data_IF_408811995166
#
_entry.id   IF_408811995166
#
_cell.length_a   1.000
_cell.length_b   1.000
_cell.length_c   1.000
_cell.angle_alpha   90.00
_cell.angle_beta   90.00
_cell.angle_gamma   90.00
#
_symmetry.space_group_name_H-M   'P 1'
#
loop_
_entity.id
_entity.type
_entity.pdbx_description
1 polymer ?
#
# COMPACT_ATOMS: atom_id res chain seq x y z
N UNK A 1 -11.95 69.85 4.78
CA UNK A 1 -12.24 68.64 5.71
C UNK A 1 -11.89 67.48 4.43
N UNK A 2 -10.75 66.87 4.21
CA UNK A 2 -10.41 66.22 2.91
C UNK A 2 -10.21 64.83 3.34
N UNK A 3 -11.23 63.54 2.62
CA UNK A 3 -11.39 62.39 3.12
C UNK A 3 -10.11 61.58 2.45
N UNK A 4 -9.57 61.22 2.92
CA UNK A 4 -8.65 60.26 2.24
C UNK A 4 -8.28 58.82 1.49
N UNK A 5 -9.07 58.90 0.58
CA UNK A 5 -9.18 57.54 0.11
C UNK A 5 -7.82 56.76 -0.16
N UNK A 6 -7.75 55.72 0.67
CA UNK A 6 -6.90 54.35 0.64
C UNK A 6 -6.70 53.69 -0.56
N UNK A 7 -6.09 54.04 -1.23
CA UNK A 7 -6.29 52.82 -2.75
C UNK A 7 -5.50 51.69 -2.54
N UNK A 8 -6.38 50.90 -3.37
CA UNK A 8 -6.12 49.39 -3.25
C UNK A 8 -4.91 48.98 -3.53
N UNK A 9 -4.26 48.36 -2.45
CA UNK A 9 -2.88 47.52 -2.93
C UNK A 9 -3.49 46.32 -4.04
N UNK A 10 -2.96 46.07 -5.43
CA UNK A 10 -3.02 45.33 -6.18
C UNK A 10 -2.53 44.13 -5.75
N UNK A 11 -2.83 43.44 -5.59
CA UNK A 11 -2.10 42.00 -4.81
C UNK A 11 -2.33 41.10 -5.98
N UNK A 12 -0.86 41.27 -6.82
CA UNK A 12 -0.29 40.40 -7.59
C UNK A 12 0.24 39.13 -7.24
N UNK A 13 -0.52 38.49 -6.54
CA UNK A 13 -0.85 36.71 -6.52
C UNK A 13 -0.94 35.72 -7.48
N UNK A 14 -0.03 35.86 -8.67
CA UNK A 14 -0.17 34.71 -9.80
C UNK A 14 -0.57 33.34 -9.37
N UNK A 15 -1.47 32.87 -10.19
CA UNK A 15 -1.39 31.62 -9.55
C UNK A 15 -0.66 30.40 -9.99
N UNK A 16 -0.30 29.70 -9.36
CA UNK A 16 0.46 28.72 -9.68
C UNK A 16 -0.03 27.66 -10.46
N UNK A 17 0.97 27.20 -11.99
CA UNK A 17 0.14 25.95 -12.73
C UNK A 17 0.92 24.78 -11.85
N UNK A 18 -0.20 24.04 -11.81
CA UNK A 18 0.59 23.01 -11.53
C UNK A 18 1.61 22.29 -12.24
N UNK A 19 2.51 22.19 -11.81
CA UNK A 19 3.78 21.27 -12.99
C UNK A 19 4.03 20.20 -11.73
N UNK A 20 3.55 18.51 -12.32
CA UNK A 20 3.96 17.54 -11.48
C UNK A 20 5.69 18.00 -10.51
N UNK A 21 5.01 18.45 -9.33
CA UNK A 21 6.14 19.30 -8.37
C UNK A 21 7.28 18.00 -8.70
N UNK A 22 8.73 18.46 -8.81
CA UNK A 22 9.94 17.49 -8.66
C UNK A 22 9.86 16.75 -7.01
N UNK A 23 8.92 17.68 -6.25
CA UNK A 23 8.37 16.35 -5.05
C UNK A 23 8.10 15.08 -5.43
N UNK A 24 6.80 15.28 -6.34
CA UNK A 24 5.72 14.05 -6.50
C UNK A 24 6.95 12.95 -7.35
N UNK A 25 8.17 13.52 -7.81
CA UNK A 25 8.68 13.06 -8.81
C UNK A 25 9.63 12.05 -7.45
N UNK A 26 10.37 12.94 -6.85
CA UNK A 26 10.95 12.14 -5.61
C UNK A 26 10.54 11.18 -4.94
N UNK A 27 9.46 11.86 -4.57
CA UNK A 27 8.56 10.94 -3.29
C UNK A 27 8.42 9.81 -4.10
N UNK A 28 7.97 9.42 -5.74
CA UNK A 28 7.90 8.25 -6.12
C UNK A 28 9.15 7.26 -6.33
N UNK A 29 10.32 7.96 -6.68
CA UNK A 29 11.45 7.35 -6.89
C UNK A 29 12.23 6.88 -5.59
N UNK A 30 11.64 7.39 -4.40
CA UNK A 30 12.32 7.07 -3.12
C UNK A 30 11.11 5.98 -2.40
N UNK A 31 9.70 6.07 -2.73
CA UNK A 31 8.67 4.95 -2.64
C UNK A 31 9.08 3.69 -2.88
N UNK A 32 9.26 3.53 -4.02
CA UNK A 32 9.90 2.88 -4.97
C UNK A 32 11.08 2.32 -4.58
N UNK A 33 12.43 3.00 -4.37
CA UNK A 33 13.40 2.65 -3.40
C UNK A 33 13.50 1.58 -2.31
N UNK A 34 12.55 2.03 -1.60
CA UNK A 34 12.12 1.48 -0.05
C UNK A 34 11.31 0.24 -0.63
N UNK A 35 10.53 0.07 -1.37
CA UNK A 35 9.50 -0.90 -1.81
C UNK A 35 10.60 -2.45 -2.53
N UNK A 36 11.04 -1.60 -3.18
CA UNK A 36 12.52 -2.45 -4.05
C UNK A 36 13.32 -3.39 -2.96
N UNK A 37 13.65 -3.18 -2.08
CA UNK A 37 14.25 -2.96 -0.71
C UNK A 37 15.82 -2.74 -1.57
N UNK A 38 15.56 -1.46 -2.54
CA UNK A 38 17.11 -0.77 -2.46
C UNK A 38 17.57 0.42 -1.41
N UNK A 39 16.49 0.96 -0.23
CA UNK A 39 16.62 1.26 0.59
C UNK A 39 16.12 0.34 1.64
N UNK A 40 17.20 -0.09 2.36
CA UNK A 40 17.19 -1.43 3.19
C UNK A 40 16.20 -0.87 4.57
N UNK A 41 15.55 -1.65 5.09
CA UNK A 41 14.95 -2.14 6.41
C UNK A 41 16.18 -2.01 7.29
N UNK A 42 15.59 -0.95 8.44
CA UNK A 42 16.53 -0.73 9.27
C UNK A 42 17.85 -0.06 9.21
N UNK A 43 17.94 0.77 7.56
CA UNK A 43 19.07 1.65 7.95
C UNK A 43 18.80 3.13 7.80
N UNK A 44 19.68 3.80 8.24
CA UNK A 44 18.73 5.43 7.96
C UNK A 44 19.79 6.51 7.02
N UNK A 45 19.10 6.91 6.47
CA UNK A 45 19.28 8.01 5.31
C UNK A 45 19.39 9.08 5.36
N UNK A 46 20.29 10.15 4.75
CA UNK A 46 20.20 11.49 5.23
C UNK A 46 20.17 11.96 3.58
N UNK A 47 18.64 13.19 4.15
CA UNK A 47 18.42 13.63 2.82
C UNK A 47 19.85 14.53 2.11
N UNK A 48 20.66 15.17 2.18
CA UNK A 48 21.82 14.73 1.65
C UNK A 48 22.14 13.98 0.70
N UNK A 49 22.47 12.82 1.18
CA UNK A 49 23.20 11.78 0.56
C UNK A 49 21.83 11.46 -0.43
N UNK A 50 20.94 11.63 -0.40
CA UNK A 50 19.56 11.02 -1.23
C UNK A 50 19.48 12.71 -2.40
N UNK A 51 19.92 13.50 -1.87
CA UNK A 51 19.63 14.50 -2.95
C UNK A 51 21.06 14.34 -3.82
N UNK A 52 22.01 14.18 -3.68
CA UNK A 52 23.21 13.71 -4.59
C UNK A 52 23.01 12.53 -5.54
N UNK A 53 22.31 11.31 -4.83
CA UNK A 53 22.12 10.26 -5.58
C UNK A 53 20.91 10.75 -6.64
N UNK A 54 20.41 11.63 -6.30
CA UNK A 54 18.72 11.81 -7.25
C UNK A 54 19.30 12.71 -8.14
N UNK A 55 20.42 13.97 -7.83
CA UNK A 55 20.75 14.65 -8.94
C UNK A 55 20.12 15.99 -8.20
N UNK A 56 19.35 16.41 -7.28
CA UNK A 56 18.23 17.28 -6.83
C UNK A 56 18.66 17.81 -5.54
N UNK A 57 18.33 19.09 -5.24
CA UNK A 57 18.18 19.69 -3.83
C UNK A 57 17.99 18.81 -2.89
N UNK A 58 18.35 19.38 -1.40
CA UNK A 58 17.99 18.41 -0.39
C UNK A 58 16.61 19.07 0.40
N UNK A 59 16.31 19.90 -0.39
CA UNK A 59 14.46 20.21 0.12
C UNK A 59 13.28 19.13 -0.58
N UNK A 60 13.41 19.24 -1.88
CA UNK A 60 12.22 18.53 -2.37
C UNK A 60 12.95 16.67 -1.44
N UNK A 61 14.06 16.55 -1.97
CA UNK A 61 13.90 14.89 -0.90
C UNK A 61 13.65 15.25 0.46
N UNK A 62 13.82 15.87 1.27
CA UNK A 62 13.05 16.12 2.66
C UNK A 62 11.91 16.19 2.51
N UNK A 63 10.85 16.77 1.87
CA UNK A 63 9.69 16.83 1.89
C UNK A 63 9.45 15.32 1.45
N UNK A 64 9.42 15.30 0.42
CA UNK A 64 9.82 13.44 0.06
C UNK A 64 9.51 12.35 0.82
N UNK A 65 10.97 12.62 1.99
CA UNK A 65 11.00 11.54 3.15
C UNK A 65 10.00 11.92 4.44
N UNK A 66 9.19 13.19 4.48
CA UNK A 66 8.28 13.41 5.38
C UNK A 66 6.97 13.17 4.65
N UNK A 67 6.58 13.12 3.64
CA UNK A 67 5.46 12.27 3.04
C UNK A 67 5.41 10.98 3.24
N UNK A 68 6.77 10.38 3.15
CA UNK A 68 6.94 8.63 3.35
C UNK A 68 6.82 8.54 5.17
N UNK A 69 7.51 9.40 6.05
CA UNK A 69 6.93 9.08 7.02
C UNK A 69 5.53 9.59 6.97
N UNK A 70 4.88 10.10 6.96
CA UNK A 70 3.22 10.04 6.89
C UNK A 70 2.83 8.30 6.43
N UNK A 71 3.33 7.96 5.64
CA UNK A 71 2.91 6.98 5.04
C UNK A 71 3.53 5.35 5.51
N UNK A 72 3.86 6.09 6.97
CA UNK A 72 4.70 4.97 7.72
C UNK A 72 6.02 4.42 6.87
N UNK A 73 6.45 4.31 6.23
CA UNK A 73 7.37 4.11 5.19
C UNK A 73 9.01 4.16 6.12
N UNK A 74 9.08 5.50 6.78
CA UNK A 74 10.11 5.80 7.34
C UNK A 74 9.72 6.57 8.48
N UNK A 75 10.95 6.68 9.76
CA UNK A 75 10.68 7.06 10.92
C UNK A 75 11.60 8.23 10.78
N UNK A 76 11.74 9.54 10.92
CA UNK A 76 12.62 10.41 11.41
C UNK A 76 13.27 10.72 12.47
N UNK A 77 14.53 10.33 12.28
CA UNK A 77 15.48 10.64 13.47
C UNK A 77 16.75 11.89 13.32
N UNK A 78 16.02 12.72 14.57
CA UNK A 78 16.42 13.73 14.63
C UNK A 78 17.78 14.05 14.54
N UNK A 79 18.32 14.91 13.68
CA UNK A 79 20.18 15.22 13.48
C UNK A 79 21.00 14.23 12.59
N UNK A 80 20.10 12.92 12.21
CA UNK A 80 20.77 11.47 11.45
C UNK A 80 20.28 11.37 10.07
N UNK A 81 18.69 11.78 10.22
CA UNK A 81 17.83 11.37 8.89
C UNK A 81 16.74 10.79 9.18
N UNK A 82 16.33 9.76 8.24
CA UNK A 82 15.32 9.30 7.78
C UNK A 82 15.61 7.27 8.12
N UNK A 83 15.08 6.97 9.52
CA UNK A 83 15.25 5.28 9.19
C UNK A 83 14.03 4.52 8.17
N UNK A 84 14.34 3.61 7.54
CA UNK A 84 13.33 2.98 7.15
C UNK A 84 12.88 1.74 8.19
N UNK A 85 11.53 1.73 7.98
CA UNK A 85 10.74 1.14 9.06
C UNK A 85 11.52 -0.65 8.64
N UNK A 86 11.78 -1.42 9.54
CA UNK A 86 11.60 -2.66 9.59
C UNK A 86 10.72 -3.62 10.23
N UNK A 87 10.00 -4.33 9.81
CA UNK A 87 8.75 -4.88 10.40
C UNK A 87 9.31 -6.68 10.90
N UNK A 88 9.31 -6.92 12.17
CA UNK A 88 10.25 -8.08 12.04
C UNK A 88 8.98 -9.10 11.49
N UNK A 89 9.67 -10.30 11.61
CA UNK A 89 8.68 -11.36 11.14
C UNK A 89 7.46 -11.76 12.53
N UNK A 90 8.03 -11.58 13.41
CA UNK A 90 6.58 -11.49 14.73
C UNK A 90 6.01 -10.53 14.17
N UNK A 91 6.17 -9.40 14.20
CA UNK A 91 4.98 -8.40 13.81
C UNK A 91 4.21 -8.62 12.47
N UNK A 92 5.06 -9.28 11.92
CA UNK A 92 4.43 -9.75 10.35
C UNK A 92 3.06 -10.75 10.38
N UNK A 93 3.78 -11.46 11.69
CA UNK A 93 2.90 -12.89 12.30
C UNK A 93 1.44 -12.34 13.04
N UNK A 94 1.71 -11.00 13.53
CA UNK A 94 0.76 -10.63 14.80
C UNK A 94 -0.15 -10.27 13.77
N UNK A 95 0.48 -9.10 12.73
CA UNK A 95 -0.68 -8.72 11.65
C UNK A 95 -1.25 -9.43 10.88
N UNK A 96 -0.57 -10.64 10.18
CA UNK A 96 -1.57 -12.01 9.58
C UNK A 96 -2.36 -12.68 10.14
N UNK A 97 -2.22 -12.96 11.64
CA UNK A 97 -3.06 -13.10 12.56
C UNK A 97 -4.61 -12.45 12.66
N UNK A 98 -3.93 -11.05 12.88
CA UNK A 98 -5.40 -10.00 13.16
C UNK A 98 -6.22 -10.30 11.62
N UNK A 99 -5.84 -10.28 10.79
CA UNK A 99 -6.40 -10.22 9.44
C UNK A 99 -7.36 -11.52 9.46
N UNK A 100 -6.55 -13.00 9.75
CA UNK A 100 -7.01 -14.07 9.15
C UNK A 100 -8.30 -14.04 10.33
N UNK A 101 -8.18 -13.37 11.77
CA UNK A 101 -9.39 -13.22 12.72
C UNK A 101 -10.82 -12.29 12.11
N UNK A 102 -10.51 -11.49 11.26
CA UNK A 102 -11.42 -10.72 10.63
C UNK A 102 -11.78 -10.37 9.12
N UNK A 103 -10.78 -10.85 8.24
CA UNK A 103 -11.15 -10.62 6.95
C UNK A 103 -11.65 -11.62 6.17
N UNK A 104 -11.44 -13.41 6.70
CA UNK A 104 -12.06 -13.84 5.87
C UNK A 104 -13.24 -13.98 6.64
N UNK A 105 -14.04 -14.19 8.09
CA UNK A 105 -15.34 -14.87 8.47
C UNK A 105 -15.99 -13.21 7.77
N UNK A 106 -15.26 -12.06 7.65
CA UNK A 106 -16.19 -10.53 7.17
C UNK A 106 -16.43 -11.02 5.50
N UNK A 107 -15.68 -11.67 4.86
CA UNK A 107 -16.05 -12.10 3.27
C UNK A 107 -17.19 -13.09 3.18
N UNK A 108 -17.51 -13.82 4.09
CA UNK A 108 -18.44 -14.85 3.98
C UNK A 108 -19.53 -14.32 4.30
N UNK A 109 -19.57 -13.16 5.72
CA UNK A 109 -20.71 -12.09 6.15
C UNK A 109 -21.27 -11.63 4.35
N UNK A 110 -20.63 -10.75 4.24
CA UNK A 110 -20.86 -9.90 2.86
C UNK A 110 -21.11 -10.64 1.61
N UNK A 111 -20.46 -11.84 1.42
CA UNK A 111 -20.80 -12.34 -0.05
C UNK A 111 -22.02 -12.37 -0.56
N UNK A 112 -23.27 -12.93 0.70
CA UNK A 112 -24.47 -13.20 0.47
C UNK A 112 -25.31 -11.20 -0.23
N UNK A 113 -24.37 -10.32 0.59
CA UNK A 113 -25.48 -8.63 0.76
C UNK A 113 -24.80 -8.30 -0.68
N UNK A 114 -23.36 -8.42 -1.13
CA UNK A 114 -22.78 -7.70 -2.19
C UNK A 114 -24.06 -7.56 -3.52
N UNK A 115 -24.04 -6.36 -4.09
CA UNK A 115 -25.23 -5.91 -5.09
C UNK A 115 -24.63 -6.83 -6.72
N UNK A 116 -25.25 -7.66 -7.37
CA UNK A 116 -25.11 -8.14 -8.41
C UNK A 116 -24.43 -7.22 -9.58
N UNK A 117 -25.09 -5.65 -9.86
CA UNK A 117 -24.27 -4.99 -10.35
C UNK A 117 -22.98 -4.59 -9.76
N UNK A 118 -22.45 -4.63 -9.12
CA UNK A 118 -21.69 -4.50 -8.10
C UNK A 118 -20.23 -5.44 -8.51
N UNK A 119 -20.19 -6.53 -8.72
CA UNK A 119 -19.50 -7.55 -9.68
C UNK A 119 -18.61 -7.12 -10.71
N UNK A 120 -19.22 -6.76 -12.10
CA UNK A 120 -18.07 -6.62 -12.90
C UNK A 120 -17.28 -4.83 -12.67
N UNK A 121 -17.75 -4.33 -11.85
CA UNK A 121 -16.79 -3.56 -11.10
C UNK A 121 -15.67 -4.10 -10.09
N UNK A 122 -16.23 -4.98 -9.16
CA UNK A 122 -14.78 -6.17 -8.56
C UNK A 122 -13.80 -6.96 -9.44
N UNK A 123 -14.67 -7.39 -10.43
CA UNK A 123 -13.70 -7.84 -11.20
C UNK A 123 -12.80 -7.34 -11.79
N UNK A 124 -13.06 -5.86 -12.65
CA UNK A 124 -12.56 -5.15 -13.22
C UNK A 124 -11.56 -4.46 -11.88
N UNK A 125 -11.30 -4.50 -10.55
CA UNK A 125 -10.56 -4.10 -9.76
C UNK A 125 -9.60 -5.00 -9.76
N UNK A 126 -10.04 -6.35 -9.29
CA UNK A 126 -9.19 -7.10 -9.44
C UNK A 126 -8.28 -8.36 -10.67
N UNK A 127 -9.13 -7.44 -11.69
CA UNK A 127 -8.23 -7.93 -13.11
C UNK A 127 -6.89 -6.48 -13.26
N UNK A 128 -7.43 -5.50 -12.56
CA UNK A 128 -6.19 -4.16 -12.54
C UNK A 128 -4.86 -4.81 -11.74
N UNK A 129 -5.40 -5.92 -10.57
CA UNK A 129 -4.35 -6.30 -9.61
C UNK A 129 -3.53 -7.51 -10.47
N UNK A 130 -3.96 -8.21 -11.92
CA UNK A 130 -3.32 -9.13 -12.21
C UNK A 130 -2.59 -8.35 -13.39
N UNK A 131 -3.26 -7.53 -13.96
CA UNK A 131 -2.29 -6.50 -15.18
C UNK A 131 -1.02 -6.16 -14.32
N UNK A 132 -0.79 -5.22 -12.91
CA UNK A 132 0.06 -4.77 -12.34
C UNK A 132 1.06 -5.85 -12.16
N UNK A 133 0.24 -6.90 -11.77
CA UNK A 133 1.56 -8.13 -11.15
C UNK A 133 2.44 -8.50 -12.85
N UNK A 134 1.71 -8.94 -14.01
CA UNK A 134 2.24 -9.29 -15.45
C UNK A 134 3.33 -8.25 -15.75
N UNK A 135 3.04 -6.94 -15.37
CA UNK A 135 3.85 -5.66 -15.79
C UNK A 135 4.83 -5.45 -14.89
N UNK A 136 5.07 -6.44 -13.56
CA UNK A 136 5.58 -5.94 -12.60
C UNK A 136 5.75 -4.72 -11.85
N UNK A 137 4.33 -3.99 -12.14
CA UNK A 137 4.43 -2.67 -10.83
C UNK A 137 4.13 -2.58 -9.78
N UNK A 138 4.89 -3.14 -8.95
CA UNK A 138 4.68 -3.74 -7.65
C UNK A 138 3.90 -2.44 -7.08
N UNK A 139 4.25 -1.22 -7.27
CA UNK A 139 3.90 0.31 -6.09
C UNK A 139 2.11 0.12 -6.91
N UNK A 140 1.71 0.21 -7.82
CA UNK A 140 0.76 -0.23 -8.33
C UNK A 140 -0.21 -1.31 -7.99
N UNK A 141 0.23 -2.23 -7.78
CA UNK A 141 -0.39 -3.72 -7.72
C UNK A 141 -0.49 -3.40 -5.98
N UNK A 142 -0.22 -3.21 -5.09
CA UNK A 142 0.34 -2.93 -3.64
C UNK A 142 -1.20 -1.78 -3.64
N UNK A 143 -1.22 -1.29 -4.51
CA UNK A 143 -2.51 -0.13 -4.21
C UNK A 143 -3.61 -0.40 -5.02
N UNK A 144 -3.55 -1.21 -5.71
CA UNK A 144 -4.94 -2.19 -6.35
C UNK A 144 -5.50 -2.94 -5.29
N UNK A 145 -4.46 -3.74 -4.83
CA UNK A 145 -4.45 -5.15 -3.70
C UNK A 145 -5.54 -4.91 -2.69
N UNK A 146 -4.59 -3.23 -2.17
CA UNK A 146 -5.30 -2.51 -0.97
C UNK A 146 -7.12 -2.40 -1.18
N UNK A 147 -6.63 -1.57 -2.22
CA UNK A 147 -8.23 -0.90 -2.90
C UNK A 147 -9.34 -2.34 -3.21
N UNK A 148 -9.34 -3.46 -3.52
CA UNK A 148 -9.63 -3.95 -3.90
C UNK A 148 -10.13 -4.60 -2.32
N UNK A 149 -9.32 -5.45 -1.42
CA UNK A 149 -9.71 -5.97 -0.42
C UNK A 149 -10.51 -4.99 0.53
N UNK A 150 -10.24 -3.52 0.73
CA UNK A 150 -10.81 -2.39 1.63
C UNK A 150 -12.24 -2.55 0.93
N UNK A 151 -12.89 -2.42 -0.36
CA UNK A 151 -14.14 -2.58 -0.81
C UNK A 151 -14.94 -3.65 -0.67
N UNK A 152 -14.31 -4.51 -0.72
CA UNK A 152 -14.98 -5.69 -0.42
C UNK A 152 -14.93 -5.76 1.08
N UNK A 153 -14.50 -5.01 2.35
CA UNK A 153 -15.04 -4.60 3.92
C UNK A 153 -16.22 -3.83 3.39
N UNK A 154 -16.15 -2.95 2.85
CA UNK A 154 -16.99 -1.56 3.26
C UNK A 154 -18.27 -1.95 2.83
N UNK A 155 -18.80 -3.28 2.30
CA UNK A 155 -20.40 -4.08 2.47
C UNK A 155 -20.44 -4.45 3.54
N UNK A 156 -19.96 -4.61 4.42
CA UNK A 156 -20.27 -5.15 5.64
C UNK A 156 -20.79 -3.99 6.50
N UNK A 157 -20.36 -2.53 6.26
CA UNK A 157 -21.13 -1.21 6.90
C UNK A 157 -20.19 -0.99 8.31
N UNK A 158 -19.28 -1.87 8.16
CA UNK A 158 -18.99 -1.56 9.67
C UNK A 158 -17.61 -0.45 9.77
N UNK A 159 -17.51 0.77 9.70
CA UNK A 159 -16.34 1.90 8.97
C UNK A 159 -14.74 1.27 10.04
N UNK A 160 -15.16 0.87 11.46
CA UNK A 160 -14.51 0.56 12.50
C UNK A 160 -13.72 -0.67 11.91
N UNK A 161 -14.14 -1.47 11.57
CA UNK A 161 -13.46 -2.67 11.00
C UNK A 161 -12.71 -2.05 9.45
N UNK A 162 -13.45 -1.67 8.77
CA UNK A 162 -12.54 -1.21 7.50
C UNK A 162 -11.36 -0.28 7.87
N UNK A 163 -11.79 0.57 8.57
CA UNK A 163 -10.27 1.42 9.11
C UNK A 163 -9.15 0.75 9.75
N UNK A 164 -9.88 -0.26 10.79
CA UNK A 164 -8.55 -1.32 11.17
C UNK A 164 -7.56 -2.22 10.23
N UNK A 165 -8.31 -2.60 9.16
CA UNK A 165 -8.03 -3.41 8.28
C UNK A 165 -7.22 -2.59 7.29
N UNK A 166 -7.66 -1.42 6.70
CA UNK A 166 -6.49 -0.41 5.93
C UNK A 166 -5.44 -0.21 6.67
N UNK A 167 -4.93 -0.10 8.09
CA UNK A 167 -4.02 0.15 8.63
C UNK A 167 -3.25 -1.23 8.74
N UNK A 168 -3.81 -2.12 9.53
CA UNK A 168 -2.93 -3.69 9.12
C UNK A 168 -2.65 -3.52 7.76
N UNK A 169 -2.88 -3.51 6.75
CA UNK A 169 -2.58 -3.46 4.87
C UNK A 169 -1.44 -2.69 4.76
N UNK A 170 -1.72 -1.11 5.68
CA UNK A 170 -0.69 -0.98 5.34
C UNK A 170 0.54 -0.88 5.90
N UNK A 171 0.67 -1.47 7.00
CA UNK A 171 1.72 -1.59 7.81
C UNK A 171 2.74 -3.22 6.85
N UNK A 172 1.77 -3.44 6.33
CA UNK A 172 2.68 -4.72 5.74
C UNK A 172 2.66 -4.97 4.30
N UNK A 173 1.85 -4.07 3.27
CA UNK A 173 1.98 -3.97 1.54
C UNK A 173 3.20 -3.81 1.27
N UNK A 174 4.63 -3.43 2.14
CA UNK A 174 5.87 -2.99 1.33
C UNK A 174 6.60 -4.12 1.31
N UNK A 175 6.71 -5.10 2.11
CA UNK A 175 7.24 -6.18 3.00
C UNK A 175 7.23 -7.24 1.86
N UNK A 176 8.10 -7.97 1.31
CA UNK A 176 8.63 -9.64 0.87
C UNK A 176 8.09 -9.19 -0.92
N UNK A 177 7.59 -8.09 -0.95
CA UNK A 177 6.96 -8.40 -2.81
C UNK A 177 8.03 -8.10 -3.69
N UNK A 178 9.18 -8.01 -3.39
CA UNK A 178 10.66 -8.16 -4.11
C UNK A 178 10.86 -9.86 -4.00
N UNK A 179 10.64 -10.55 -3.22
CA UNK A 179 10.79 -12.11 -3.04
C UNK A 179 10.01 -12.64 -3.73
N UNK A 180 8.64 -12.02 -3.92
CA UNK A 180 7.50 -12.57 -4.80
C UNK A 180 7.84 -12.49 -5.95
N UNK A 181 8.15 -11.65 -6.79
CA UNK A 181 8.28 -11.27 -7.84
C UNK A 181 9.74 -12.51 -8.41
N UNK A 182 10.81 -12.54 -7.56
CA UNK A 182 12.15 -13.54 -7.80
C UNK A 182 11.40 -15.13 -8.18
N UNK A 183 10.61 -15.20 -7.40
CA UNK A 183 9.83 -16.35 -7.13
C UNK A 183 8.65 -16.60 -8.17
N UNK A 184 8.40 -15.60 -8.94
CA UNK A 184 6.93 -15.81 -9.89
C UNK A 184 5.74 -15.92 -9.27
N UNK A 185 5.35 -15.96 -7.85
CA UNK A 185 4.58 -16.23 -7.07
C UNK A 185 3.79 -15.26 -7.23
N UNK A 186 3.84 -13.94 -7.68
CA UNK A 186 3.04 -12.72 -7.87
C UNK A 186 1.71 -12.81 -8.66
N UNK A 187 2.10 -13.45 -9.66
CA UNK A 187 0.92 -13.52 -10.66
C UNK A 187 0.02 -14.48 -10.22
N UNK A 188 -0.07 -16.32 -9.55
CA UNK A 188 -0.23 -16.87 -8.62
C UNK A 188 -1.76 -16.38 -7.71
N UNK A 189 -0.88 -15.24 -6.59
CA UNK A 189 -1.51 -14.45 -6.01
C UNK A 189 -2.61 -13.56 -6.27
N UNK A 190 -2.12 -12.93 -7.66
CA UNK A 190 -3.48 -11.94 -8.50
C UNK A 190 -4.53 -12.69 -8.87
N UNK A 191 -4.67 -13.86 -9.46
CA UNK A 191 -5.72 -14.69 -10.01
C UNK A 191 -6.32 -14.87 -8.53
N UNK A 192 -6.01 -15.44 -7.23
CA UNK A 192 -6.93 -15.36 -6.65
C UNK A 192 -7.97 -14.32 -6.19
N UNK A 193 -7.83 -13.53 -6.71
CA UNK A 193 -8.42 -11.87 -6.70
C UNK A 193 -9.83 -12.04 -7.47
N UNK A 194 -9.44 -12.57 -8.39
CA UNK A 194 -10.20 -12.76 -9.70
C UNK A 194 -11.34 -13.81 -8.95
N UNK A 195 -10.59 -15.30 -8.70
CA UNK A 195 -11.62 -15.96 -7.97
C UNK A 195 -12.30 -15.65 -7.22
N UNK A 196 -12.18 -15.19 -6.11
CA UNK A 196 -12.50 -14.61 -4.86
C UNK A 196 -13.75 -13.79 -5.34
N UNK A 197 -13.62 -12.97 -6.44
CA UNK A 197 -15.17 -12.32 -7.18
C UNK A 197 -16.31 -13.34 -7.55
N UNK A 198 -15.55 -14.48 -8.08
CA UNK A 198 -16.23 -15.84 -8.67
C UNK A 198 -16.85 -16.39 -8.03
N UNK A 199 -16.63 -16.82 -6.72
CA UNK A 199 -16.95 -17.42 -5.89
C UNK A 199 -18.30 -16.69 -4.85
N UNK A 200 -17.99 -15.14 -4.62
CA UNK A 200 -18.90 -14.48 -4.18
C UNK A 200 -19.94 -14.27 -5.17
N UNK A 201 -19.92 -14.02 -6.48
CA UNK A 201 -20.68 -13.95 -7.62
C UNK A 201 -21.46 -15.26 -7.69
N UNK A 202 -20.97 -16.19 -7.41
CA UNK A 202 -21.92 -17.66 -7.12
C UNK A 202 -22.83 -17.72 -6.07
N UNK A 203 -22.38 -16.20 -4.94
CA UNK A 203 -22.94 -17.16 -3.45
C UNK A 203 -22.29 -18.11 -2.71
N UNK A 204 -21.17 -18.41 -3.45
CA UNK A 204 -20.41 -19.69 -2.13
C UNK A 204 -19.48 -18.63 -1.25
N UNK A 205 -20.26 -18.84 0.09
CA UNK A 205 -19.77 -17.96 1.27
C UNK A 205 -18.57 -18.82 1.77
N UNK A 206 -18.43 -20.01 1.98
CA UNK A 206 -17.82 -20.93 2.57
C UNK A 206 -16.49 -21.08 1.78
N UNK A 207 -16.42 -21.17 0.47
CA UNK A 207 -15.44 -21.57 -0.40
C UNK A 207 -14.81 -20.20 -0.40
N UNK A 208 -15.43 -18.93 -0.50
CA UNK A 208 -14.96 -17.49 -0.44
C UNK A 208 -14.30 -17.37 0.94
N UNK A 209 -14.68 -17.68 2.18
CA UNK A 209 -13.90 -17.37 3.57
C UNK A 209 -12.62 -18.21 3.37
N UNK A 210 -13.18 -19.56 2.62
CA UNK A 210 -11.58 -20.33 2.92
C UNK A 210 -10.39 -20.11 1.52
N UNK A 211 -10.92 -19.31 0.21
CA UNK A 211 -9.80 -18.84 -0.10
C UNK A 211 -9.22 -17.59 0.55
N UNK A 212 -9.92 -16.89 1.23
CA UNK A 212 -9.16 -15.84 1.46
C UNK A 212 -8.12 -16.04 2.63
N UNK A 213 -8.74 -16.79 3.41
CA UNK A 213 -7.79 -17.60 4.60
C UNK A 213 -6.50 -17.94 3.83
N UNK A 214 -6.80 -18.73 2.96
CA UNK A 214 -5.47 -19.62 2.25
C UNK A 214 -4.56 -17.91 1.48
N UNK A 215 -4.97 -17.25 1.16
CA UNK A 215 -4.65 -15.78 0.38
C UNK A 215 -3.93 -14.93 1.32
N UNK A 216 -4.14 -15.04 2.84
CA UNK A 216 -3.92 -14.05 3.71
C UNK A 216 -2.55 -15.40 4.39
N UNK A 217 -2.43 -16.40 4.16
CA UNK A 217 -1.39 -17.45 4.74
C UNK A 217 -0.22 -17.82 3.54
N UNK A 218 -0.67 -17.87 1.92
CA UNK A 218 0.54 -17.36 1.36
C UNK A 218 0.95 -16.06 1.10
N UNK A 219 0.04 -14.88 1.78
CA UNK A 219 0.96 -13.63 1.33
C UNK A 219 2.11 -13.50 2.75
N UNK A 220 1.38 -14.19 3.50
CA UNK A 220 2.41 -14.25 4.68
C UNK A 220 3.61 -14.96 4.74
N UNK A 221 3.42 -16.51 4.41
CA UNK A 221 4.81 -17.33 4.19
C UNK A 221 5.43 -16.96 3.33
N UNK A 222 4.92 -16.23 2.17
CA UNK A 222 5.57 -15.46 0.92
C UNK A 222 6.88 -14.47 1.21
N UNK A 223 6.06 -13.55 2.52
CA UNK A 223 6.65 -12.36 2.91
C UNK A 223 7.94 -12.81 3.84
N UNK A 224 7.95 -13.77 4.61
CA UNK A 224 8.55 -14.70 5.34
C UNK A 224 9.75 -14.78 4.82
N UNK A 225 10.19 -14.62 3.30
CA UNK A 225 10.79 -15.46 2.82
C UNK A 225 11.46 -16.80 3.22
N UNK A 226 10.35 -18.44 2.43
CA UNK A 226 10.74 -19.31 3.36
C UNK A 226 11.54 -19.43 4.03
N UNK A 227 12.10 -19.44 5.19
CA UNK A 227 13.13 -20.15 6.49
C UNK A 227 12.62 -21.80 5.72
N UNK A 228 13.09 -22.34 4.59
CA UNK A 228 13.20 -23.67 4.44
C UNK A 228 14.17 -24.45 5.49
N UNK A 229 13.22 -24.55 6.31
CA UNK A 229 13.49 -25.82 7.08
C UNK A 229 14.71 -26.71 7.02
N UNK A 230 15.95 -26.06 7.37
CA UNK A 230 17.28 -26.63 7.65
C UNK A 230 17.32 -26.41 9.00
N UNK A 231 17.16 -27.90 9.29
CA UNK A 231 17.18 -27.77 10.96
C UNK A 231 18.36 -27.72 11.63
N UNK A 232 17.89 -27.87 12.85
CA UNK A 232 18.84 -27.86 14.06
C UNK A 232 19.42 -26.64 14.95
#
# INVERSE_FOLDING_TARGET
>A
MSERAVTGNDSSLTTLTKNVSLREDVTRALRAAVVSGEMQPGLVYSAPKLATLLGVSATPVREAMLDLVKEGMVTAMPNKGFLVVAVSDDDLDDVAQLRLMIEPPTIRAVTPVVPDEDFERLRGMAQTIVDCADRGELIAYTEADRAFHIQLLEYSGNRRLVDLISRLRADTRLLGLGSLVERGALHASALEHLELVELMRDRKADDAEALMRRHIEHTRGEWAGERIANGR
#
